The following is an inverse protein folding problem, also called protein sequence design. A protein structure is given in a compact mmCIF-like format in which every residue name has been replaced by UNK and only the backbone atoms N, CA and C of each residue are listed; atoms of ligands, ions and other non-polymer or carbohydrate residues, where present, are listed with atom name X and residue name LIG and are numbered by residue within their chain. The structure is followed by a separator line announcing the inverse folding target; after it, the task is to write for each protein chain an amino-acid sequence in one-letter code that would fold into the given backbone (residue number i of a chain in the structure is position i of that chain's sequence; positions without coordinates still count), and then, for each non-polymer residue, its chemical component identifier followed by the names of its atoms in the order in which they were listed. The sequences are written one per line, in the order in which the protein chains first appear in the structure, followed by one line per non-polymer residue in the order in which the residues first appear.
data_IF_474367124384
#
_entry.id   IF_474367124384
#
_cell.length_a   1.000
_cell.length_b   1.000
_cell.length_c   1.000
_cell.angle_alpha   90.00
_cell.angle_beta   90.00
_cell.angle_gamma   90.00
#
_symmetry.space_group_name_H-M   'P 1'
#
loop_
_entity.id
_entity.type
_entity.pdbx_description
1 polymer ?
#
# COMPACT_ATOMS: atom_id res chain seq x y z
N UNK A 1 -49.69 -53.34 -2.99
CA UNK A 1 -49.18 -52.17 -2.24
C UNK A 1 -48.13 -51.75 -2.40
N UNK A 2 -47.21 -52.22 -2.95
CA UNK A 2 -45.69 -51.79 -3.40
C UNK A 2 -45.27 -50.17 -4.32
N UNK A 3 -46.01 -50.26 -4.85
CA UNK A 3 -46.50 -49.18 -5.76
C UNK A 3 -46.44 -47.74 -5.56
N UNK A 4 -47.23 -47.50 -4.52
CA UNK A 4 -47.35 -46.28 -4.22
C UNK A 4 -46.45 -45.72 -3.30
N UNK A 5 -45.86 -46.50 -2.34
CA UNK A 5 -44.69 -46.56 -1.56
C UNK A 5 -43.62 -45.71 -2.48
N UNK A 6 -43.07 -46.52 -3.36
CA UNK A 6 -41.90 -45.92 -4.67
C UNK A 6 -42.50 -44.61 -4.89
N UNK A 7 -43.55 -44.46 -5.36
CA UNK A 7 -44.07 -43.02 -6.35
C UNK A 7 -43.73 -41.95 -5.10
N UNK A 8 -44.21 -42.03 -3.75
CA UNK A 8 -43.96 -41.36 -2.54
C UNK A 8 -42.73 -41.07 -2.39
N UNK A 9 -42.05 -41.61 -2.22
CA UNK A 9 -40.21 -41.85 -1.92
C UNK A 9 -39.83 -40.90 -3.51
N UNK A 10 -39.99 -41.29 -4.17
CA UNK A 10 -39.56 -40.05 -5.86
C UNK A 10 -39.99 -38.99 -5.52
N UNK A 11 -41.50 -38.60 -5.46
CA UNK A 11 -41.83 -37.48 -4.92
C UNK A 11 -40.85 -36.67 -3.75
N UNK A 12 -40.85 -36.95 -2.84
CA UNK A 12 -39.97 -36.70 -1.86
C UNK A 12 -38.61 -36.52 -2.11
N UNK A 13 -37.98 -37.71 -2.92
CA UNK A 13 -36.12 -36.82 -2.90
C UNK A 13 -36.32 -35.59 -4.05
N UNK A 14 -37.49 -35.78 -5.29
CA UNK A 14 -37.40 -34.56 -5.95
C UNK A 14 -37.31 -33.47 -5.45
N UNK A 15 -38.40 -33.01 -4.44
CA UNK A 15 -38.81 -32.24 -3.94
C UNK A 15 -37.26 -31.46 -3.25
N UNK A 16 -36.82 -32.33 -2.28
CA UNK A 16 -35.38 -32.09 -1.57
C UNK A 16 -34.30 -31.93 -2.82
N UNK A 17 -34.13 -32.52 -3.69
CA UNK A 17 -33.25 -32.24 -5.03
C UNK A 17 -33.63 -30.55 -4.88
N UNK A 18 -34.95 -30.49 -5.75
CA UNK A 18 -35.11 -29.17 -6.06
C UNK A 18 -34.86 -27.76 -4.64
N UNK A 19 -35.32 -28.36 -3.50
CA UNK A 19 -34.89 -27.28 -2.22
C UNK A 19 -33.43 -26.98 -2.10
N UNK A 20 -32.18 -28.37 -2.43
CA UNK A 20 -31.09 -28.36 -2.07
C UNK A 20 -30.62 -27.51 -3.98
N UNK A 21 -31.34 -27.40 -4.66
CA UNK A 21 -30.84 -26.83 -6.04
C UNK A 21 -31.06 -25.21 -6.01
N UNK A 22 -32.42 -25.24 -4.64
CA UNK A 22 -32.82 -23.44 -5.01
C UNK A 22 -31.73 -22.76 -3.48
N UNK A 23 -31.51 -23.85 -2.44
CA UNK A 23 -30.23 -23.38 -1.72
C UNK A 23 -28.55 -22.65 -2.39
N UNK A 24 -28.26 -23.91 -3.29
CA UNK A 24 -27.44 -23.27 -3.92
C UNK A 24 -27.21 -22.07 -4.32
N UNK A 25 -28.78 -22.08 -5.44
CA UNK A 25 -28.88 -20.73 -6.02
C UNK A 25 -28.92 -19.66 -5.17
N UNK A 26 -29.64 -20.23 -4.07
CA UNK A 26 -29.66 -18.80 -3.09
C UNK A 26 -28.20 -18.21 -2.56
N UNK A 27 -27.51 -18.94 -2.33
CA UNK A 27 -26.15 -19.26 -1.69
C UNK A 27 -25.25 -18.52 -3.06
N UNK A 28 -25.10 -18.89 -4.10
CA UNK A 28 -24.38 -18.20 -5.29
C UNK A 28 -25.09 -16.96 -6.01
N UNK A 29 -26.03 -16.69 -5.94
CA UNK A 29 -26.94 -15.08 -5.56
C UNK A 29 -26.50 -14.46 -4.50
N UNK A 30 -26.15 -14.81 -3.40
CA UNK A 30 -25.69 -14.10 -1.96
C UNK A 30 -24.27 -13.96 -2.28
N UNK A 31 -23.61 -14.85 -2.37
CA UNK A 31 -22.18 -14.55 -2.72
C UNK A 31 -21.95 -13.71 -4.00
N UNK A 32 -22.55 -13.43 -4.82
CA UNK A 32 -22.61 -12.64 -6.12
C UNK A 32 -22.86 -11.32 -5.53
N UNK A 33 -23.87 -10.94 -4.92
CA UNK A 33 -24.18 -9.84 -4.53
C UNK A 33 -23.30 -9.32 -3.86
N UNK A 34 -23.10 -9.98 -2.24
CA UNK A 34 -21.35 -9.85 -1.57
C UNK A 34 -20.45 -9.39 -2.69
N UNK A 35 -20.14 -10.01 -3.21
CA UNK A 35 -18.92 -9.82 -4.35
C UNK A 35 -18.78 -8.47 -4.83
N UNK A 36 -20.29 -8.57 -5.57
CA UNK A 36 -19.83 -7.18 -6.51
C UNK A 36 -20.43 -5.83 -5.60
N UNK A 37 -20.66 -6.31 -4.07
CA UNK A 37 -20.67 -5.14 -3.03
C UNK A 37 -19.53 -5.03 -2.84
N UNK A 38 -18.67 -5.49 -2.25
CA UNK A 38 -17.23 -5.81 -2.36
C UNK A 38 -16.25 -4.87 -3.20
N UNK A 39 -16.33 -5.28 -4.28
CA UNK A 39 -15.59 -4.61 -5.76
C UNK A 39 -16.22 -3.89 -6.58
N UNK A 40 -17.13 -3.10 -6.22
CA UNK A 40 -17.58 -1.90 -6.33
C UNK A 40 -16.58 -0.90 -6.09
N UNK A 41 -16.45 0.27 -7.07
CA UNK A 41 -15.82 1.17 -7.29
C UNK A 41 -16.11 1.76 -6.16
N UNK A 42 -15.18 2.96 -4.97
CA UNK A 42 -15.55 3.44 -4.47
C UNK A 42 -15.98 4.97 -5.21
N UNK A 43 -17.46 5.29 -4.65
CA UNK A 43 -18.02 6.18 -5.24
C UNK A 43 -18.08 7.49 -4.13
N UNK A 44 -17.70 8.60 -3.86
CA UNK A 44 -17.46 9.94 -3.00
C UNK A 44 -18.86 10.53 -3.17
N UNK A 45 -19.83 10.56 -4.66
CA UNK A 45 -21.38 10.96 -4.72
C UNK A 45 -20.79 12.56 -4.06
N UNK A 46 -20.03 13.14 -4.07
CA UNK A 46 -19.71 14.88 -3.45
C UNK A 46 -20.06 15.65 -4.74
N UNK A 47 -20.52 16.56 -4.01
CA UNK A 47 -20.97 17.66 -4.59
C UNK A 47 -19.99 18.82 -4.32
N UNK A 48 -18.99 19.07 -5.88
CA UNK A 48 -18.68 20.58 -6.20
C UNK A 48 -18.71 22.13 -5.47
N UNK A 49 -18.27 22.31 -4.04
CA UNK A 49 -18.48 24.02 -3.52
C UNK A 49 -17.71 24.74 -3.96
N UNK A 50 -18.52 26.30 -4.59
CA UNK A 50 -17.92 27.35 -4.91
C UNK A 50 -16.80 27.61 -3.65
N UNK A 51 -17.05 27.32 -2.22
CA UNK A 51 -16.61 27.63 -0.64
C UNK A 51 -15.08 26.84 -0.85
N UNK A 52 -14.95 25.77 -1.27
CA UNK A 52 -14.28 24.74 -1.30
C UNK A 52 -12.91 24.88 -2.57
N UNK A 53 -12.75 25.90 -3.37
CA UNK A 53 -11.82 26.52 -4.48
C UNK A 53 -10.32 26.85 -3.90
N UNK A 54 -9.17 25.95 -4.25
CA UNK A 54 -7.72 26.39 -3.65
C UNK A 54 -7.07 26.41 -4.87
N UNK A 55 -5.70 26.77 -4.78
CA UNK A 55 -4.79 27.51 -5.32
C UNK A 55 -3.67 26.31 -5.17
N UNK A 56 -2.93 25.96 -6.58
CA UNK A 56 -2.12 24.91 -6.44
C UNK A 56 -1.32 25.66 -7.06
N UNK A 57 -0.07 24.99 -7.58
CA UNK A 57 1.44 25.60 -8.61
C UNK A 57 0.77 25.39 -10.16
N UNK A 58 0.08 24.61 -10.33
CA UNK A 58 -0.43 24.45 -11.87
C UNK A 58 -1.93 24.71 -11.75
N UNK A 59 -2.42 25.47 -10.55
CA UNK A 59 -3.84 26.30 -11.61
C UNK A 59 -4.66 25.96 -9.84
N UNK A 60 -5.69 26.68 -10.48
CA UNK A 60 -7.30 26.64 -9.64
C UNK A 60 -7.94 24.99 -9.30
N UNK A 61 -8.42 24.65 -8.35
CA UNK A 61 -8.72 23.34 -8.16
C UNK A 61 -10.17 23.67 -7.02
N UNK A 62 -11.32 22.72 -7.43
CA UNK A 62 -12.44 22.85 -6.70
C UNK A 62 -12.61 21.69 -6.25
N UNK A 63 -13.16 21.51 -4.61
CA UNK A 63 -13.34 20.50 -3.69
C UNK A 63 -14.45 20.25 -4.14
N UNK A 64 -15.11 19.77 -2.41
CA UNK A 64 -16.69 19.81 -1.79
C UNK A 64 -16.20 20.04 -0.35
N UNK A 65 -17.31 19.77 -0.21
CA UNK A 65 -17.43 20.16 1.23
C UNK A 65 -17.99 18.93 1.83
N UNK A 66 -17.89 18.01 3.15
CA UNK A 66 -18.39 16.89 3.38
C UNK A 66 -18.34 17.27 5.15
N UNK A 67 -18.89 17.16 5.86
CA UNK A 67 -19.45 17.25 6.99
C UNK A 67 -18.38 18.80 8.07
N UNK A 68 -18.35 19.81 6.84
CA UNK A 68 -17.59 20.56 7.56
C UNK A 68 -15.66 20.35 7.35
N UNK A 69 -15.31 19.66 6.30
CA UNK A 69 -14.25 19.30 5.87
C UNK A 69 -14.22 19.43 4.66
N UNK A 70 -13.42 20.15 3.70
CA UNK A 70 -12.83 20.49 2.80
C UNK A 70 -12.09 19.31 2.35
N UNK A 71 -12.61 18.40 0.94
CA UNK A 71 -12.35 17.13 0.44
C UNK A 71 -11.89 17.54 -1.04
N UNK A 72 -10.66 16.93 -1.66
CA UNK A 72 -10.31 17.16 -3.06
C UNK A 72 -10.17 15.87 -3.02
N UNK A 73 -10.62 14.81 -4.31
CA UNK A 73 -10.67 13.50 -4.82
C UNK A 73 -9.74 13.28 -5.75
N UNK A 74 -8.72 12.96 -6.13
CA UNK A 74 -8.11 12.31 -6.99
C UNK A 74 -7.38 13.99 -8.03
N UNK A 75 -6.88 14.24 -7.30
CA UNK A 75 -6.14 15.60 -7.54
C UNK A 75 -5.23 14.83 -7.97
N UNK A 76 -4.61 15.12 -9.37
CA UNK A 76 -2.91 15.22 -9.66
C UNK A 76 -2.05 15.59 -8.98
N UNK A 77 -1.08 15.14 -8.74
CA UNK A 77 0.46 15.84 -8.56
C UNK A 77 1.70 15.58 -9.40
N UNK A 78 1.83 15.05 -10.30
CA UNK A 78 2.48 14.54 -11.71
C UNK A 78 1.77 14.02 -12.43
N UNK A 79 2.19 13.66 -13.88
CA UNK A 79 1.44 13.29 -15.35
C UNK A 79 2.53 12.12 -16.05
N UNK A 80 2.19 10.76 -15.81
CA UNK A 80 3.33 9.51 -16.35
C UNK A 80 2.74 9.96 -17.54
N UNK A 81 3.59 10.36 -18.49
CA UNK A 81 3.36 10.25 -20.23
C UNK A 81 3.67 8.87 -21.02
N UNK A 82 4.81 8.47 -20.36
CA UNK A 82 5.34 7.32 -20.68
C UNK A 82 5.53 5.73 -19.18
N UNK A 83 5.43 4.47 -19.91
CA UNK A 83 5.49 4.00 -18.55
C UNK A 83 6.87 3.65 -18.41
N UNK A 84 7.38 3.38 -17.44
CA UNK A 84 9.10 3.02 -16.47
C UNK A 84 9.66 4.33 -16.72
N UNK A 85 9.21 5.54 -16.86
CA UNK A 85 9.74 6.63 -17.11
C UNK A 85 9.21 7.34 -15.74
N UNK A 86 9.99 8.30 -15.06
CA UNK A 86 9.64 9.04 -14.25
C UNK A 86 8.75 10.21 -15.01
N UNK A 87 7.65 10.15 -13.63
CA UNK A 87 6.02 11.80 -14.28
C UNK A 87 7.19 12.57 -14.23
N UNK A 88 6.19 13.73 -14.96
CA UNK A 88 6.38 14.83 -14.85
C UNK A 88 5.87 15.73 -14.26
N UNK A 89 6.39 17.09 -13.86
CA UNK A 89 5.62 18.27 -13.22
C UNK A 89 4.30 18.39 -14.37
N UNK A 90 2.74 19.10 -13.83
CA UNK A 90 2.00 19.50 -13.80
C UNK A 90 2.06 20.92 -15.22
N UNK A 91 1.49 20.50 -15.88
CA UNK A 91 1.50 21.90 -16.74
C UNK A 91 0.67 22.80 -16.06
N UNK A 92 0.86 23.87 -16.00
CA UNK A 92 -0.49 24.81 -15.84
C UNK A 92 -1.29 25.05 -16.06
N UNK A 93 -2.65 25.31 -15.69
CA UNK A 93 -3.95 25.36 -16.61
C UNK A 93 -4.62 26.79 -16.24
N UNK A 94 -5.62 27.24 -16.74
CA UNK A 94 -6.29 28.46 -17.33
C UNK A 94 -7.92 27.90 -16.27
N UNK A 95 -8.20 28.52 -15.45
CA UNK A 95 -10.26 28.10 -15.14
C UNK A 95 -10.00 27.14 -13.42
N UNK A 96 -11.07 26.73 -13.23
CA UNK A 96 -10.82 26.11 -12.09
C UNK A 96 -11.31 24.40 -12.46
N UNK A 97 -10.58 23.60 -12.17
CA UNK A 97 -10.78 21.98 -11.90
C UNK A 97 -11.41 21.56 -10.95
N UNK A 98 -12.08 20.54 -11.22
CA UNK A 98 -12.80 19.97 -10.24
C UNK A 98 -12.33 18.54 -9.92
N UNK A 99 -12.11 18.01 -8.23
CA UNK A 99 -11.69 17.37 -7.78
C UNK A 99 -12.62 16.50 -7.18
N UNK A 100 -13.74 15.95 -7.03
CA UNK A 100 -15.07 15.22 -6.14
C UNK A 100 -14.95 13.97 -6.59
N UNK A 101 -13.91 12.99 -7.15
CA UNK A 101 -14.35 11.90 -7.28
C UNK A 101 -12.49 10.95 -7.11
N UNK A 102 -12.52 9.81 -6.67
CA UNK A 102 -11.33 9.57 -6.74
C UNK A 102 -10.71 9.18 -8.19
N UNK A 103 -9.77 9.44 -8.23
CA UNK A 103 -8.65 9.48 -9.64
C UNK A 103 -8.06 8.14 -9.85
N UNK A 104 -7.33 7.47 -11.14
CA UNK A 104 -7.12 6.19 -11.42
C UNK A 104 -6.12 5.60 -10.34
N UNK A 105 -6.48 4.34 -10.57
CA UNK A 105 -5.54 3.51 -9.36
C UNK A 105 -4.25 3.26 -10.18
N UNK A 106 -3.06 2.77 -9.52
CA UNK A 106 -2.20 1.84 -10.58
C UNK A 106 -2.57 0.70 -11.18
N UNK A 107 -2.10 0.72 -12.67
CA UNK A 107 -2.14 -1.02 -13.10
C UNK A 107 -2.01 -1.74 -12.25
N UNK A 108 -2.54 -2.78 -11.96
CA UNK A 108 -2.23 -3.98 -10.86
C UNK A 108 -3.04 -5.32 -11.09
N UNK A 109 -2.83 -6.39 -10.96
CA UNK A 109 -3.44 -7.50 -10.70
C UNK A 109 -4.46 -7.87 -9.19
N UNK A 110 -5.56 -8.16 -9.49
CA UNK A 110 -6.42 -8.88 -8.37
C UNK A 110 -5.53 -9.70 -7.61
N UNK A 111 -5.50 -8.91 -6.28
CA UNK A 111 -4.92 -9.93 -5.27
C UNK A 111 -5.90 -10.93 -4.19
N UNK A 112 -5.66 -12.37 -4.52
CA UNK A 112 -6.86 -12.85 -3.53
C UNK A 112 -8.43 -12.88 -3.96
N UNK A 113 -8.43 -11.73 -5.15
CA UNK A 113 -9.81 -11.63 -5.34
C UNK A 113 -10.32 -10.25 -5.19
N UNK A 114 -9.27 -9.47 -4.22
CA UNK A 114 -9.81 -8.45 -3.51
C UNK A 114 -8.28 -7.13 -4.81
N UNK A 115 -9.14 -6.61 -5.67
CA UNK A 115 -8.37 -5.91 -6.61
C UNK A 115 -9.97 -5.28 -7.80
N UNK A 116 -9.05 -4.36 -7.49
CA UNK A 116 -10.25 -2.88 -7.65
C UNK A 116 -10.94 -3.14 -9.44
N UNK A 117 -12.55 -2.59 -9.35
CA UNK A 117 -13.14 -2.72 -10.08
C UNK A 117 -13.04 -1.20 -10.53
N UNK A 118 -11.73 -0.26 -9.77
CA UNK A 118 -11.52 1.13 -9.84
C UNK A 118 -11.00 1.31 -11.43
N UNK A 119 -10.86 2.32 -11.80
CA UNK A 119 -10.09 2.57 -12.88
C UNK A 119 -9.39 2.63 -12.82
N UNK A 120 -8.38 1.86 -13.69
CA UNK A 120 -6.35 1.61 -13.65
C UNK A 120 -6.01 2.07 -14.52
N UNK A 121 -4.83 2.93 -14.92
CA UNK A 121 -3.89 3.54 -15.29
C UNK A 121 -2.95 3.78 -15.45
N UNK A 122 -1.80 3.91 -16.10
CA UNK A 122 -0.61 3.92 -15.50
C UNK A 122 -0.19 5.64 -15.51
N UNK A 123 -1.06 6.51 -15.74
CA UNK A 123 -1.17 7.69 -15.05
C UNK A 123 -2.13 7.43 -14.22
N UNK A 124 -1.25 6.80 -13.07
CA UNK A 124 -2.12 7.41 -11.74
C UNK A 124 -1.97 7.86 -10.64
N UNK A 125 -0.79 9.31 -11.28
CA UNK A 125 -0.08 9.84 -9.92
C UNK A 125 -0.81 11.05 -9.40
N UNK A 126 -2.17 10.63 -8.56
CA UNK A 126 -2.82 11.04 -8.19
C UNK A 126 -3.12 10.94 -6.16
N UNK A 127 -4.16 12.24 -6.07
CA UNK A 127 -3.94 12.03 -4.57
C UNK A 127 -5.29 12.71 -4.20
N UNK A 128 -5.72 11.93 -2.76
CA UNK A 128 -7.15 12.39 -2.09
C UNK A 128 -6.63 13.04 -0.64
N UNK A 129 -7.23 14.67 -0.48
CA UNK A 129 -7.03 15.80 0.49
C UNK A 129 -8.09 15.78 1.07
N UNK A 130 -8.01 15.64 2.17
CA UNK A 130 -8.76 16.31 3.79
C UNK A 130 -8.51 17.45 4.35
N UNK A 131 -9.12 18.61 4.65
CA UNK A 131 -8.57 19.54 5.81
C UNK A 131 -9.83 20.38 6.36
N UNK A 132 -9.38 20.28 7.36
CA UNK A 132 -10.68 21.65 8.34
C UNK A 132 -10.94 22.82 7.69
N UNK A 133 -10.03 23.41 6.90
CA UNK A 133 -10.09 24.97 6.43
C UNK A 133 -8.68 24.97 5.68
N UNK A 134 -9.62 26.21 4.68
CA UNK A 134 -8.59 26.53 3.30
C UNK A 134 -7.52 28.34 3.70
N UNK A 135 -6.90 28.17 3.47
CA UNK A 135 -6.13 29.32 3.48
C UNK A 135 -6.06 30.05 4.81
N UNK A 136 -6.28 29.55 5.83
CA UNK A 136 -6.04 30.38 7.27
C UNK A 136 -5.27 30.22 7.89
N UNK A 137 -3.55 29.84 7.65
CA UNK A 137 -2.69 29.51 8.19
C UNK A 137 -2.56 29.55 9.36
N UNK A 138 -3.58 28.17 9.43
CA UNK A 138 -3.65 27.35 10.41
C UNK A 138 -2.29 26.02 10.71
N UNK A 139 -1.19 26.33 9.95
CA UNK A 139 -0.23 25.41 9.88
C UNK A 139 -0.28 24.07 10.62
N UNK A 140 -1.69 23.18 10.30
CA UNK A 140 -1.91 21.96 10.33
C UNK A 140 -0.73 21.28 10.38
N UNK A 141 -0.55 20.23 11.33
CA UNK A 141 0.16 19.07 10.83
C UNK A 141 -0.65 18.48 9.92
N UNK A 142 0.14 17.74 8.41
CA UNK A 142 0.08 17.09 7.58
C UNK A 142 0.51 15.02 7.85
N UNK A 143 -0.50 14.50 7.44
CA UNK A 143 -0.65 13.19 7.73
C UNK A 143 -0.59 12.20 6.23
N UNK A 144 0.69 12.34 5.90
CA UNK A 144 0.88 11.30 4.50
C UNK A 144 0.52 9.64 4.48
N UNK A 145 -0.62 9.05 4.34
CA UNK A 145 -0.96 7.98 3.99
C UNK A 145 -0.42 6.91 2.73
N UNK A 146 0.59 6.43 2.93
CA UNK A 146 1.14 5.46 2.19
C UNK A 146 -0.01 3.99 2.04
N UNK A 147 -0.63 3.60 1.17
CA UNK A 147 -1.08 2.03 1.24
C UNK A 147 -0.37 0.84 1.29
N UNK A 148 -1.12 -0.16 1.76
CA UNK A 148 -0.49 -1.49 2.08
C UNK A 148 -0.66 -1.92 0.79
N UNK A 149 -0.68 -3.26 0.45
CA UNK A 149 -0.56 -4.42 -0.65
C UNK A 149 0.62 -4.54 -0.99
N UNK A 150 1.93 -4.33 -0.47
CA UNK A 150 2.90 -4.60 -0.69
C UNK A 150 3.48 -3.77 -1.69
N UNK A 151 4.04 -3.66 -2.34
CA UNK A 151 4.55 -3.02 -3.97
C UNK A 151 3.95 -2.92 -5.20
N UNK A 152 2.77 -4.33 -4.83
CA UNK A 152 2.40 -4.75 -6.03
C UNK A 152 0.66 -4.09 -6.03
N UNK A 153 0.11 -3.76 -5.22
CA UNK A 153 -1.40 -3.80 -4.92
C UNK A 153 -1.77 -2.95 -4.14
N UNK A 154 -3.21 -2.53 -4.27
CA UNK A 154 -3.93 -0.78 -3.40
C UNK A 154 -3.96 -0.07 -3.91
N UNK A 155 -4.47 0.70 -2.99
CA UNK A 155 -5.02 2.46 -3.30
C UNK A 155 -5.07 3.21 -2.51
N UNK A 156 -4.67 4.41 -2.50
CA UNK A 156 -5.37 5.76 -1.98
C UNK A 156 -7.15 5.80 -1.66
N UNK A 157 -7.84 4.85 -2.65
CA UNK A 157 -9.03 5.04 -2.74
C UNK A 157 -9.90 4.16 -1.95
N UNK A 158 -9.38 3.77 -0.77
CA UNK A 158 -10.13 2.72 0.32
C UNK A 158 -10.82 3.27 1.25
N UNK A 159 -11.97 2.88 2.01
CA UNK A 159 -13.14 3.16 2.64
C UNK A 159 -12.91 3.52 4.09
N UNK A 160 -11.96 2.53 4.38
CA UNK A 160 -10.73 2.17 5.54
C UNK A 160 -10.14 3.42 5.65
N UNK A 161 -9.81 4.14 4.68
CA UNK A 161 -8.56 5.40 4.73
C UNK A 161 -8.71 6.44 4.45
N UNK A 162 -10.26 6.86 4.31
CA UNK A 162 -10.81 8.16 3.92
C UNK A 162 -10.41 8.87 5.16
N UNK A 163 -9.93 10.05 4.75
CA UNK A 163 -9.23 10.82 5.59
C UNK A 163 -9.98 12.02 6.78
N UNK A 164 -11.42 12.07 6.08
CA UNK A 164 -12.22 12.95 6.73
C UNK A 164 -12.59 12.60 8.19
N UNK A 165 -12.22 11.58 9.01
CA UNK A 165 -13.10 11.89 10.37
C UNK A 165 -11.35 11.85 10.82
N UNK A 166 -10.32 11.30 10.47
CA UNK A 166 -8.76 12.22 11.37
C UNK A 166 -8.49 13.77 11.16
N UNK A 167 -8.93 14.13 10.14
CA UNK A 167 -8.87 15.52 9.73
C UNK A 167 -9.60 16.19 11.02
N UNK A 168 -10.68 15.83 11.05
CA UNK A 168 -12.00 16.42 11.72
C UNK A 168 -11.81 16.31 13.28
N UNK A 169 -11.44 14.86 13.25
CA UNK A 169 -11.15 14.91 15.11
C UNK A 169 -9.94 15.44 15.68
N UNK A 170 -8.42 15.64 14.88
CA UNK A 170 -7.37 15.55 14.96
C UNK A 170 -6.62 17.44 14.57
N UNK A 171 -7.39 17.73 14.28
CA UNK A 171 -7.05 19.26 13.36
C UNK A 171 -6.31 19.40 12.43
N UNK A 172 -5.93 18.15 11.62
CA UNK A 172 -5.20 18.08 10.59
C UNK A 172 -5.26 17.91 9.41
N UNK A 173 -4.33 17.97 8.68
CA UNK A 173 -4.53 17.84 7.04
C UNK A 173 -3.82 16.09 6.64
N UNK A 174 -5.01 15.28 6.04
CA UNK A 174 -4.90 13.91 5.56
C UNK A 174 -4.81 13.84 4.26
N UNK A 175 -3.33 13.73 4.03
CA UNK A 175 -3.41 12.96 2.67
C UNK A 175 -3.29 11.55 1.59
N UNK A 176 -3.85 11.05 1.24
CA UNK A 176 -3.31 9.73 0.46
C UNK A 176 -2.75 9.59 -0.74
N UNK A 177 -1.93 8.61 -0.66
CA UNK A 177 -1.21 8.85 -2.31
C UNK A 177 -1.69 7.58 -3.19
N UNK A 178 -1.67 7.65 -4.35
CA UNK A 178 -1.40 6.77 -5.66
C UNK A 178 -0.31 6.54 -5.80
N UNK A 179 0.29 5.57 -6.56
CA UNK A 179 1.39 6.07 -7.12
C UNK A 179 1.44 4.85 -7.89
N UNK A 180 2.52 4.22 -8.67
CA UNK A 180 2.44 3.16 -9.53
C UNK A 180 3.26 1.68 -9.07
N UNK A 181 2.57 0.92 -9.22
CA UNK A 181 2.82 -0.30 -8.49
C UNK A 181 3.10 -1.91 -9.58
N UNK A 182 3.44 -2.53 -9.01
CA UNK A 182 4.05 -4.05 -9.22
C UNK A 182 5.27 -3.84 -10.63
N UNK A 183 5.06 -4.22 -11.76
CA UNK A 183 5.94 -4.14 -13.55
C UNK A 183 5.82 -2.58 -13.76
N UNK A 184 5.03 -1.92 -13.41
CA UNK A 184 4.81 -0.60 -13.57
C UNK A 184 5.79 -0.07 -12.64
N UNK A 185 5.91 -0.26 -11.79
CA UNK A 185 6.65 0.86 -10.79
C UNK A 185 7.95 -0.07 -10.52
N UNK A 186 8.27 -1.18 -11.02
CA UNK A 186 9.67 -1.83 -10.74
C UNK A 186 10.26 -2.70 -11.39
N UNK A 187 9.98 -2.67 -12.79
CA UNK A 187 10.49 -3.45 -14.13
C UNK A 187 11.99 -2.06 -14.19
N UNK A 188 12.81 -2.92 -13.89
CA UNK A 188 14.67 -2.53 -14.12
C UNK A 188 14.84 -2.17 -15.56
N UNK A 189 14.90 -1.55 -16.25
CA UNK A 189 15.12 -0.82 -18.13
C UNK A 189 16.13 -0.68 -17.91
N UNK A 190 17.11 -0.07 -16.69
CA UNK A 190 18.04 0.90 -16.87
C UNK A 190 19.50 0.22 -17.20
N UNK A 191 19.30 -0.71 -17.80
CA UNK A 191 20.69 -1.59 -18.65
C UNK A 191 20.55 -1.68 -20.29
N UNK A 192 19.07 -1.23 -20.58
CA UNK A 192 18.69 -1.33 -21.69
C UNK A 192 18.91 -0.18 -22.23
N UNK A 193 18.30 0.95 -21.56
CA UNK A 193 18.31 2.39 -22.82
C UNK A 193 18.40 3.82 -21.64
N UNK A 194 19.19 4.44 -21.46
CA UNK A 194 18.87 5.48 -20.63
C UNK A 194 18.17 6.53 -20.42
N UNK A 195 16.92 6.34 -21.11
CA UNK A 195 15.74 6.52 -20.81
C UNK A 195 15.04 5.78 -19.89
N UNK A 196 15.49 4.86 -19.50
CA UNK A 196 14.62 4.25 -18.63
C UNK A 196 15.94 4.15 -17.27
N UNK A 197 16.62 4.73 -17.31
CA UNK A 197 17.64 4.41 -15.81
C UNK A 197 16.68 4.74 -14.49
N UNK A 198 15.89 5.26 -14.13
CA UNK A 198 15.23 5.46 -13.02
C UNK A 198 13.99 4.45 -12.67
N UNK A 199 13.90 3.42 -14.21
CA UNK A 199 13.06 2.46 -14.22
C UNK A 199 12.84 1.90 -12.86
N UNK A 200 13.82 1.11 -12.03
CA UNK A 200 13.81 0.26 -10.83
C UNK A 200 13.14 0.63 -9.96
N UNK A 201 12.83 1.78 -9.34
CA UNK A 201 12.24 2.50 -8.85
C UNK A 201 10.99 3.76 -8.84
N UNK A 202 10.91 3.55 -10.45
CA UNK A 202 9.64 4.74 -10.76
C UNK A 202 8.13 4.82 -9.79
N UNK A 203 7.77 3.73 -9.20
CA UNK A 203 6.71 3.80 -8.41
C UNK A 203 7.52 4.86 -6.66
N UNK A 204 8.48 4.40 -6.67
CA UNK A 204 8.51 5.17 -5.53
C UNK A 204 9.24 6.78 -5.77
N UNK A 205 9.71 7.37 -6.90
CA UNK A 205 9.74 8.71 -7.24
C UNK A 205 8.31 8.87 -7.50
N UNK A 206 7.83 8.38 -8.02
CA UNK A 206 6.12 8.95 -7.85
C UNK A 206 5.53 9.52 -6.26
N UNK A 207 6.19 8.26 -5.31
CA UNK A 207 5.65 9.15 -3.99
C UNK A 207 6.34 10.16 -3.60
N UNK A 208 7.55 10.55 -4.24
CA UNK A 208 8.48 11.69 -3.77
C UNK A 208 8.22 12.69 -4.68
N UNK A 209 7.66 12.82 -6.15
CA UNK A 209 6.64 13.83 -6.64
C UNK A 209 5.71 14.21 -5.62
N UNK A 210 4.96 13.28 -4.98
CA UNK A 210 3.85 13.61 -4.45
C UNK A 210 4.36 14.35 -2.99
N UNK A 211 5.28 13.69 -2.07
CA UNK A 211 5.82 14.69 -1.41
C UNK A 211 6.14 15.78 -1.77
N UNK A 212 7.10 15.95 -2.89
CA UNK A 212 7.40 17.45 -3.44
C UNK A 212 5.97 17.90 -3.45
N UNK A 213 4.90 17.91 -4.05
CA UNK A 213 3.90 18.41 -4.36
C UNK A 213 3.20 19.26 -3.43
N UNK A 214 2.85 18.21 -1.95
CA UNK A 214 2.29 18.34 -0.90
C UNK A 214 3.58 20.04 -0.12
N UNK A 215 5.19 19.83 -0.40
CA UNK A 215 5.97 21.00 -0.31
C UNK A 215 5.38 22.18 -0.65
N UNK A 216 5.18 22.37 -2.03
CA UNK A 216 4.79 23.16 -2.41
C UNK A 216 3.65 23.97 -2.38
N UNK A 217 2.04 23.04 -1.85
CA UNK A 217 0.91 23.16 -2.29
C UNK A 217 0.54 23.38 -1.21
N UNK A 218 1.22 22.56 0.07
CA UNK A 218 0.06 22.48 1.30
C UNK A 218 -0.43 23.20 2.46
N UNK A 219 0.33 24.61 2.06
CA UNK A 219 0.11 25.73 3.02
C UNK A 219 -1.27 26.98 2.59
N UNK A 220 -1.71 26.22 0.88
CA UNK A 220 -3.11 26.69 0.38
C UNK A 220 -4.23 25.86 1.13
N UNK A 221 -3.83 24.91 1.92
CA UNK A 221 -4.82 23.64 1.99
C UNK A 221 -4.85 23.68 4.13
N UNK A 222 -3.95 24.63 4.29
CA UNK A 222 -3.87 24.86 6.12
C UNK A 222 -2.66 24.13 6.45
N UNK A 223 -2.10 23.57 6.03
CA UNK A 223 -1.23 22.54 6.29
C UNK A 223 -0.11 23.13 6.39
N UNK A 224 1.12 22.68 7.25
CA UNK A 224 2.45 23.01 7.51
C UNK A 224 3.17 21.83 6.26
N UNK A 225 3.96 22.84 5.92
CA UNK A 225 5.05 22.13 4.79
C UNK A 225 6.23 21.57 5.71
N UNK A 226 6.44 22.20 6.63
CA UNK A 226 7.86 21.78 7.62
C UNK A 226 7.35 20.82 9.09
N UNK A 227 6.27 20.44 8.84
CA UNK A 227 5.40 19.15 9.78
C UNK A 227 4.90 18.26 8.98
N UNK A 228 5.42 17.34 8.36
CA UNK A 228 4.94 16.44 7.34
C UNK A 228 4.95 15.17 8.20
N UNK A 229 4.23 14.27 8.43
CA UNK A 229 4.23 12.54 8.82
C UNK A 229 4.13 11.88 7.49
N UNK A 230 5.16 11.02 7.11
CA UNK A 230 4.46 10.28 6.80
C UNK A 230 4.43 8.84 7.33
N UNK A 231 2.95 8.21 7.00
CA UNK A 231 2.76 7.31 7.59
C UNK A 231 2.31 5.66 6.86
N UNK A 232 2.32 4.53 7.64
CA UNK A 232 1.35 3.51 6.06
C UNK A 232 1.13 1.76 6.99
N UNK A 233 0.96 1.10 6.17
CA UNK A 233 0.72 -0.15 6.95
C UNK A 233 1.08 -1.09 5.64
N UNK A 234 1.79 -2.15 6.82
CA UNK A 234 2.22 -3.50 5.05
C UNK A 234 3.50 -2.36 4.80
N UNK A 235 2.71 -3.16 3.05
CA UNK A 235 3.49 -2.39 2.53
C UNK A 235 3.64 -0.45 2.17
N UNK A 236 2.88 -0.32 2.87
CA UNK A 236 3.29 0.93 3.30
C UNK A 236 4.38 1.64 4.05
N UNK A 237 4.40 0.73 5.51
CA UNK A 237 5.02 1.05 6.33
C UNK A 237 6.29 0.41 5.76
N UNK A 238 6.55 -0.50 4.85
CA UNK A 238 7.99 -0.62 3.91
C UNK A 238 8.55 0.64 3.27
N UNK A 239 7.07 1.17 2.18
CA UNK A 239 7.65 2.45 1.68
C UNK A 239 7.91 3.61 2.84
N UNK A 240 7.53 3.56 4.35
CA UNK A 240 7.96 4.70 5.03
C UNK A 240 9.49 4.41 5.23
N UNK A 241 9.72 2.89 5.29
CA UNK A 241 11.28 2.75 5.51
C UNK A 241 12.42 3.01 4.35
N UNK A 242 11.39 2.66 3.22
CA UNK A 242 12.28 2.59 1.99
C UNK A 242 12.71 4.66 1.73
N UNK A 243 11.57 5.47 2.27
CA UNK A 243 11.67 6.94 1.94
C UNK A 243 13.02 6.92 3.10
N UNK A 244 13.13 6.57 4.21
CA UNK A 244 13.98 7.01 5.18
C UNK A 244 14.98 6.66 4.80
N UNK A 245 15.49 5.83 3.72
CA UNK A 245 16.79 5.40 3.32
C UNK A 245 17.15 5.77 1.64
N UNK A 246 16.54 6.58 1.29
CA UNK A 246 16.60 7.45 0.21
C UNK A 246 17.46 8.41 0.02
N UNK A 247 18.18 9.19 -0.26
CA UNK A 247 18.97 10.54 -0.48
C UNK A 247 17.74 11.67 -0.87
N UNK A 248 16.89 11.32 -1.66
CA UNK A 248 16.01 11.98 -2.65
C UNK A 248 14.81 12.52 -2.08
N UNK A 249 14.44 11.95 -0.86
CA UNK A 249 13.42 12.08 -0.07
C UNK A 249 13.41 13.25 1.57
N UNK A 250 15.18 13.87 1.53
CA UNK A 250 15.86 14.45 2.15
C UNK A 250 14.94 15.76 2.53
N UNK A 251 14.42 16.07 4.03
CA UNK A 251 13.80 17.34 3.90
C UNK A 251 12.21 17.45 3.11
N UNK A 252 11.31 16.62 2.58
CA UNK A 252 9.90 16.25 1.93
C UNK A 252 9.44 15.61 3.59
N UNK A 253 9.58 15.09 4.45
CA UNK A 253 9.22 14.74 5.78
C UNK A 253 10.08 15.07 6.99
N UNK A 254 8.89 14.91 7.72
CA UNK A 254 9.59 15.36 9.79
C UNK A 254 9.42 14.24 10.45
N UNK A 255 8.78 13.40 9.84
CA UNK A 255 8.30 12.31 11.10
C UNK A 255 8.05 10.82 10.12
N UNK A 256 8.42 9.64 10.24
CA UNK A 256 7.39 8.45 9.96
C UNK A 256 6.73 7.53 10.95
N UNK A 257 6.01 6.86 10.58
CA UNK A 257 4.99 5.80 11.12
C UNK A 257 4.94 4.15 10.47
N UNK A 258 5.34 3.73 10.46
CA UNK A 258 5.64 2.35 10.04
C UNK A 258 4.77 1.20 11.16
N UNK A 259 3.46 0.73 10.41
CA UNK A 259 2.60 -0.15 10.94
C UNK A 259 2.91 -1.44 10.11
N UNK A 260 3.45 -2.12 11.25
CA UNK A 260 3.51 -3.66 10.63
C UNK A 260 4.17 -3.63 8.87
N UNK A 261 4.77 -2.76 8.80
CA UNK A 261 5.62 -2.58 7.28
C UNK A 261 6.96 -3.22 7.68
N UNK A 262 7.41 -4.62 7.63
CA UNK A 262 8.72 -4.91 7.24
C UNK A 262 9.33 -5.75 5.44
N UNK A 263 10.80 -5.49 5.57
CA UNK A 263 10.89 -5.29 4.39
C UNK A 263 12.18 -6.86 4.14
N UNK A 264 11.82 -7.67 5.28
CA UNK A 264 12.66 -9.03 5.29
C UNK A 264 12.52 -10.41 5.29
N UNK A 265 11.23 -10.24 5.95
CA UNK A 265 10.13 -11.48 6.15
C UNK A 265 9.39 -11.91 5.31
N UNK A 266 8.70 -10.93 5.86
CA UNK A 266 6.90 -10.99 5.37
C UNK A 266 6.30 -9.48 4.62
N UNK A 267 6.30 -9.37 3.52
CA UNK A 267 6.22 -8.47 2.80
C UNK A 267 7.36 -7.98 1.94
N UNK A 268 7.58 -6.91 1.26
CA UNK A 268 8.44 -6.90 0.15
C UNK A 268 9.90 -6.30 1.18
N UNK A 269 10.52 -7.39 0.37
CA UNK A 269 12.15 -7.09 0.82
C UNK A 269 12.47 -6.45 -0.60
N UNK A 270 13.87 -5.77 -0.24
CA UNK A 270 14.28 -4.77 -1.61
C UNK A 270 15.22 -5.52 -2.09
N UNK A 271 14.85 -5.71 -3.35
CA UNK A 271 15.65 -6.00 -4.41
C UNK A 271 16.80 -5.70 -4.86
N UNK A 272 18.04 -6.78 -4.78
CA UNK A 272 19.64 -6.45 -4.79
C UNK A 272 19.35 -6.21 -6.35
N UNK A 273 19.92 -5.13 -6.86
CA UNK A 273 20.59 -4.60 -8.53
C UNK A 273 20.34 -6.19 -9.36
N UNK A 274 21.20 -6.79 -9.14
CA UNK A 274 21.27 -7.92 -10.18
C UNK A 274 20.46 -8.95 -10.23
N UNK A 275 19.27 -8.90 -9.02
CA UNK A 275 18.28 -9.85 -8.91
C UNK A 275 17.07 -9.17 -9.39
N UNK A 276 17.46 -8.23 -9.89
CA UNK A 276 16.46 -6.70 -10.41
C UNK A 276 16.65 -6.73 -11.86
N UNK A 277 17.59 -7.10 -12.62
CA UNK A 277 18.36 -6.94 -13.44
C UNK A 277 17.72 -8.81 -14.48
N UNK A 278 18.30 -9.32 -13.64
CA UNK A 278 17.79 -11.46 -14.15
C UNK A 278 16.39 -11.15 -14.17
N UNK A 279 15.26 -10.48 -13.41
CA UNK A 279 14.15 -10.62 -13.37
C UNK A 279 13.79 -10.06 -14.98
N UNK A 280 14.30 -8.48 -15.13
CA UNK A 280 13.48 -8.20 -16.73
C UNK A 280 14.54 -8.62 -17.29
N UNK A 281 15.79 -9.51 -18.05
CA UNK A 281 16.10 -10.19 -18.32
C UNK A 281 15.22 -11.06 -19.59
N UNK A 282 14.60 -11.85 -18.43
CA UNK A 282 13.30 -13.21 -18.32
C UNK A 282 12.43 -12.57 -19.06
N UNK A 283 12.19 -11.31 -18.19
CA UNK A 283 11.03 -10.84 -18.33
C UNK A 283 10.82 -10.44 -20.41
N UNK A 284 11.95 -9.28 -20.64
CA UNK A 284 11.73 -9.13 -21.97
C UNK A 284 12.35 -10.27 -22.94
N UNK A 285 12.75 -11.69 -22.51
CA UNK A 285 12.87 -12.89 -23.06
C UNK A 285 11.62 -13.27 -23.37
N UNK A 286 10.66 -13.47 -22.78
CA UNK A 286 9.47 -14.19 -23.03
C UNK A 286 8.50 -13.12 -23.42
N UNK A 287 8.43 -11.64 -24.01
CA UNK A 287 8.15 -10.61 -24.47
C UNK A 287 8.64 -11.09 -26.04
N UNK A 288 9.51 -11.36 -26.35
CA UNK A 288 10.82 -11.35 -27.81
C UNK A 288 10.81 -9.69 -27.71
N UNK A 289 11.34 -9.20 -26.56
CA UNK A 289 11.74 -8.00 -26.75
C UNK A 289 13.22 -8.14 -26.37
N UNK A 290 14.12 -7.06 -27.54
CA UNK A 290 15.70 -7.09 -27.36
C UNK A 290 15.70 -5.89 -27.00
N UNK A 291 17.07 -4.97 -26.63
CA UNK A 291 17.71 -3.60 -26.57
C UNK A 291 17.51 -2.74 -28.02
N UNK A 292 17.32 -3.53 -29.08
CA UNK A 292 16.96 -3.10 -30.36
C UNK A 292 15.90 -2.28 -30.37
N UNK A 293 14.38 -3.02 -29.94
CA UNK A 293 13.42 -3.08 -30.13
C UNK A 293 12.60 -2.42 -28.30
N UNK A 294 13.39 -2.10 -28.00
CA UNK A 294 13.13 -1.93 -26.08
C UNK A 294 11.49 -1.51 -26.14
N UNK A 295 11.48 -0.08 -27.02
CA UNK A 295 10.34 0.88 -26.88
C UNK A 295 8.91 0.38 -27.17
N UNK A 296 8.75 -1.44 -27.61
CA UNK A 296 8.28 -2.20 -28.09
C UNK A 296 7.53 -2.17 -26.67
N UNK A 297 8.07 -2.16 -25.48
CA UNK A 297 7.20 -2.59 -23.92
C UNK A 297 6.39 -1.48 -23.59
N UNK A 298 6.35 -0.11 -24.33
CA UNK A 298 5.35 0.68 -24.07
C UNK A 298 3.71 0.30 -24.97
N UNK A 299 4.04 -0.51 -25.22
CA UNK A 299 2.90 -0.82 -26.15
C UNK A 299 2.22 -2.49 -25.66
N UNK A 300 3.36 -3.22 -25.14
CA UNK A 300 2.77 -4.00 -24.54
C UNK A 300 1.33 -4.27 -23.63
N UNK A 301 0.41 -5.33 -23.61
CA UNK A 301 -0.50 -4.63 -22.83
C UNK A 301 -0.26 -5.65 -20.60
N UNK A 302 -0.93 -4.79 -19.95
CA UNK A 302 -0.23 -4.79 -18.77
C UNK A 302 -0.67 -6.37 -18.24
N UNK A 303 -1.82 -6.88 -18.85
CA UNK A 303 -2.11 -8.17 -17.87
C UNK A 303 -0.33 -8.95 -19.04
N UNK A 304 -0.22 -8.93 -19.99
CA UNK A 304 0.97 -9.72 -20.90
C UNK A 304 2.12 -9.40 -20.16
N UNK A 305 2.83 -8.44 -19.54
CA UNK A 305 3.88 -7.77 -19.12
C UNK A 305 3.81 -8.54 -17.82
N UNK A 306 2.56 -8.29 -17.19
CA UNK A 306 2.65 -8.93 -15.70
C UNK A 306 2.95 -10.51 -15.87
N UNK A 307 2.13 -11.10 -16.57
CA UNK A 307 2.30 -12.63 -16.65
C UNK A 307 3.87 -12.88 -16.84
N UNK A 308 4.60 -12.70 -17.75
CA UNK A 308 5.54 -12.46 -18.13
C UNK A 308 6.60 -12.49 -16.76
N UNK A 309 6.20 -11.25 -16.26
CA UNK A 309 7.02 -10.81 -14.79
C UNK A 309 6.71 -12.19 -13.88
N UNK A 310 5.83 -12.29 -13.39
CA UNK A 310 5.70 -13.28 -12.67
C UNK A 310 6.42 -14.54 -12.64
N UNK A 311 6.17 -14.83 -14.12
CA UNK A 311 7.20 -15.90 -14.60
C UNK A 311 8.32 -15.74 -14.64
N UNK A 312 9.07 -14.79 -14.93
CA UNK A 312 10.76 -14.60 -15.04
C UNK A 312 10.68 -14.75 -13.11
N UNK A 313 9.80 -13.84 -12.65
CA UNK A 313 10.53 -13.95 -10.64
C UNK A 313 9.89 -15.40 -10.21
N UNK A 314 9.18 -15.97 -10.97
CA UNK A 314 9.74 -17.46 -10.04
C UNK A 314 10.87 -17.96 -11.14
N UNK A 315 10.98 -18.11 -11.91
CA UNK A 315 12.31 -18.39 -12.08
C UNK A 315 13.71 -17.98 -11.20
N UNK A 316 13.48 -16.95 -11.37
CA UNK A 316 14.74 -16.17 -10.73
C UNK A 316 14.70 -16.35 -9.11
N UNK A 317 13.77 -16.69 -8.72
CA UNK A 317 13.72 -17.45 -7.12
C UNK A 317 14.75 -18.72 -6.99
N UNK A 318 14.15 -19.61 -7.99
CA UNK A 318 14.57 -20.71 -8.01
C UNK A 318 16.15 -20.79 -8.86
N UNK A 319 16.70 -19.42 -9.81
CA UNK A 319 17.88 -19.48 -10.36
C UNK A 319 19.27 -18.78 -8.86
N UNK A 320 18.47 -18.44 -7.93
CA UNK A 320 19.35 -17.66 -6.37
C UNK A 320 18.84 -18.16 -5.25
N UNK A 321 17.91 -19.64 -5.49
CA UNK A 321 17.60 -20.41 -4.30
C UNK A 321 17.03 -19.92 -3.12
N UNK A 322 16.44 -18.54 -3.50
CA UNK A 322 15.63 -17.83 -2.13
C UNK A 322 14.52 -18.97 -2.00
N UNK A 323 15.00 -18.95 -0.83
CA UNK A 323 13.68 -19.75 0.76
C UNK A 323 12.37 -18.48 0.73
N UNK A 324 11.16 -19.33 0.48
CA UNK A 324 9.58 -18.48 0.94
C UNK A 324 10.20 -18.63 2.86
N UNK A 325 10.00 -16.78 3.09
CA UNK A 325 9.57 -17.29 4.93
C UNK A 325 8.46 -17.68 5.41
N UNK A 326 7.19 -18.15 4.17
CA UNK A 326 5.93 -18.89 4.66
C UNK A 326 6.21 -20.27 4.61
N UNK A 327 7.62 -20.96 3.45
CA UNK A 327 8.04 -22.23 3.11
C UNK A 327 6.88 -22.23 1.91
N UNK A 328 7.69 -23.67 1.20
CA UNK A 328 7.34 -24.26 -0.10
C UNK A 328 7.97 -23.50 -1.53
N UNK A 329 7.64 -23.32 -2.91
CA UNK A 329 8.07 -22.19 -3.83
C UNK A 329 7.97 -21.08 -3.44
N UNK A 330 9.27 -20.21 -3.32
CA UNK A 330 9.18 -18.78 -3.30
C UNK A 330 9.13 -17.89 -4.47
N UNK A 331 9.04 -16.65 -4.52
CA UNK A 331 9.32 -15.64 -5.34
C UNK A 331 9.35 -14.71 -4.71
N UNK A 332 10.32 -13.63 -5.88
CA UNK A 332 10.33 -12.42 -4.96
C UNK A 332 9.67 -11.67 -5.43
N UNK A 333 9.22 -10.27 -5.30
CA UNK A 333 7.81 -9.49 -5.62
C UNK A 333 8.12 -8.92 -6.15
N UNK A 334 7.49 -7.98 -7.13
CA UNK A 334 8.05 -6.35 -7.60
C UNK A 334 7.84 -5.34 -6.38
N UNK A 335 9.45 -5.08 -6.11
CA UNK A 335 9.47 -4.11 -4.79
C UNK A 335 10.57 -2.91 -5.32
N UNK A 336 11.30 -2.11 -4.65
CA UNK A 336 11.98 -1.18 -4.36
C UNK A 336 13.42 -2.19 -4.91
N UNK A 337 14.48 -1.56 -5.70
CA UNK A 337 16.31 -2.07 -5.78
C UNK A 337 16.97 -1.38 -5.45
N UNK A 338 17.50 -1.62 -4.71
CA UNK A 338 19.01 -1.65 -3.96
C UNK A 338 19.85 -1.71 -5.21
N UNK A 339 20.32 -0.19 -5.40
CA UNK A 339 20.77 -0.19 -7.58
C UNK A 339 22.03 1.13 -6.48
N UNK A 340 21.90 1.64 -5.76
CA UNK A 340 23.12 2.15 -4.95
C UNK A 340 23.07 3.65 -5.25
N UNK A 341 21.90 4.30 -6.53
CA UNK A 341 21.68 5.71 -6.51
C UNK A 341 20.52 5.96 -5.53
N UNK A 342 19.20 5.50 -6.27
CA UNK A 342 17.96 5.75 -5.53
C UNK A 342 17.96 5.52 -4.35
N UNK A 343 18.37 4.54 -4.05
CA UNK A 343 17.90 3.28 -3.11
C UNK A 343 19.49 2.79 -2.72
N UNK A 344 20.69 3.40 -1.45
CA UNK A 344 21.50 2.78 -1.53
C UNK A 344 21.76 1.71 -0.95
N UNK A 345 21.33 1.51 -0.15
CA UNK A 345 21.27 0.35 1.26
C UNK A 345 19.60 0.18 1.53
N UNK A 346 19.87 -0.68 2.74
CA UNK A 346 18.39 -1.95 3.00
C UNK A 346 18.46 -1.14 4.53
N UNK A 347 17.59 -0.80 4.97
CA UNK A 347 17.30 -0.43 6.19
C UNK A 347 17.42 -1.11 7.50
N UNK A 348 17.05 -2.45 6.57
CA UNK A 348 16.89 -3.55 7.46
C UNK A 348 18.11 -4.41 7.81
N UNK A 349 18.57 -4.70 6.78
CA UNK A 349 19.85 -5.88 6.69
C UNK A 349 21.16 -4.85 6.99
N UNK A 350 21.54 -3.60 6.61
CA UNK A 350 22.40 -2.91 6.55
C UNK A 350 22.88 -2.06 7.96
N UNK A 351 23.57 -1.14 7.89
CA UNK A 351 24.26 -0.75 8.97
C UNK A 351 22.87 0.50 9.17
N UNK A 352 21.98 0.66 9.00
CA UNK A 352 20.56 1.41 9.50
C UNK A 352 19.99 1.90 8.46
N UNK A 353 19.68 3.61 8.73
CA UNK A 353 19.27 4.15 7.80
C UNK A 353 20.04 4.98 7.18
N UNK A 354 19.85 5.72 5.66
CA UNK A 354 20.77 6.75 4.97
C UNK A 354 20.69 7.70 5.59
N UNK A 355 21.09 8.84 5.75
CA UNK A 355 21.46 10.41 6.24
C UNK A 355 20.35 10.96 6.45
N UNK A 356 19.52 10.81 5.48
CA UNK A 356 17.87 11.18 5.35
C UNK A 356 17.09 10.63 6.19
N UNK A 357 16.92 9.37 7.12
CA UNK A 357 16.25 8.57 7.83
C UNK A 357 16.95 8.85 9.12
N UNK A 358 18.70 9.54 9.21
CA UNK A 358 19.15 9.36 10.51
C UNK A 358 18.10 10.68 11.67
N UNK A 359 18.22 11.75 10.80
CA UNK A 359 17.63 12.60 12.00
C UNK A 359 15.71 12.86 12.31
N UNK A 360 14.74 11.50 11.59
CA UNK A 360 13.27 11.70 11.18
C UNK A 360 13.38 10.25 12.75
N UNK A 361 12.54 11.31 13.86
CA UNK A 361 11.77 10.17 14.71
C UNK A 361 10.92 9.00 13.87
N UNK A 362 10.92 7.59 14.31
CA UNK A 362 9.86 7.16 13.85
C UNK A 362 9.26 6.45 14.61
N UNK A 363 7.78 6.35 14.86
CA UNK A 363 7.24 5.53 15.47
C UNK A 363 6.71 3.77 14.44
N UNK A 364 7.34 2.51 15.46
CA UNK A 364 7.19 1.64 14.66
C UNK A 364 6.68 0.09 15.62
N UNK A 365 5.66 -0.21 14.78
CA UNK A 365 5.18 -1.43 15.11
C UNK A 365 4.39 -2.24 14.63
N UNK A 366 3.35 -3.18 15.37
CA UNK A 366 2.52 -4.47 15.30
C UNK A 366 2.19 -4.50 15.79
N UNK A 367 0.46 -5.23 15.05
CA UNK A 367 -0.02 -6.07 15.83
C UNK A 367 -0.07 -7.10 16.68
N UNK A 368 -0.77 -7.80 17.84
CA UNK A 368 -0.79 -8.48 18.52
C UNK A 368 -0.66 -9.98 17.36
N UNK A 369 -1.22 -10.01 16.89
CA UNK A 369 -2.17 -11.68 15.88
C UNK A 369 -1.57 -11.44 14.79
N UNK A 370 -1.32 -10.77 13.98
CA UNK A 370 -0.52 -9.82 12.61
C UNK A 370 -1.27 -11.46 11.68
N UNK A 371 -0.69 -12.25 11.07
CA UNK A 371 -1.07 -13.46 10.24
C UNK A 371 -1.91 -14.75 10.51
N UNK A 372 -1.73 -14.67 12.11
CA UNK A 372 -2.55 -15.52 13.00
C UNK A 372 -3.84 -16.46 12.63
N UNK A 373 -4.70 -15.32 11.64
CA UNK A 373 -5.94 -16.03 10.78
C UNK A 373 -5.22 -17.37 9.81
N UNK A 374 -4.56 -17.48 9.77
CA UNK A 374 -3.89 -18.21 8.43
C UNK A 374 -3.90 -19.68 9.11
N UNK A 375 -3.72 -19.80 10.30
CA UNK A 375 -3.78 -20.66 11.22
C UNK A 375 -1.87 -21.31 11.22
N UNK A 376 -1.28 -20.65 11.12
CA UNK A 376 0.37 -21.03 11.53
C UNK A 376 0.71 -20.43 12.89
N UNK A 377 1.53 -21.18 13.70
CA UNK A 377 2.03 -21.16 14.71
C UNK A 377 3.16 -20.93 14.32
N UNK A 378 3.68 -19.34 14.08
CA UNK A 378 5.17 -19.31 14.34
C UNK A 378 6.09 -20.36 15.12
N UNK A 379 6.79 -21.71 14.80
CA UNK A 379 8.11 -22.13 15.66
C UNK A 379 8.56 -20.99 15.87
N UNK A 380 8.47 -20.20 17.02
CA UNK A 380 9.26 -19.27 17.41
C UNK A 380 9.52 -19.70 18.80
N UNK A 381 11.02 -19.50 18.95
CA UNK A 381 12.24 -20.38 19.92
C UNK A 381 11.38 -19.36 21.22
N UNK A 382 11.53 -20.63 22.57
CA UNK A 382 11.70 -20.40 23.78
C UNK A 382 12.14 -19.27 23.90
N UNK A 383 13.40 -18.66 23.88
CA UNK A 383 13.81 -17.57 23.96
C UNK A 383 13.52 -16.09 23.55
N UNK A 384 12.56 -16.27 22.40
CA UNK A 384 11.75 -15.06 21.87
C UNK A 384 10.52 -15.08 22.28
N UNK A 385 10.34 -16.00 22.86
CA UNK A 385 9.06 -16.06 23.70
C UNK A 385 9.17 -15.34 25.09
N UNK A 386 10.16 -15.74 25.67
CA UNK A 386 10.39 -15.43 27.39
C UNK A 386 10.76 -13.97 26.98
N UNK A 387 11.84 -13.17 25.85
CA UNK A 387 11.71 -11.90 26.03
C UNK A 387 10.91 -11.03 25.38
N UNK A 388 9.35 -11.71 24.96
CA UNK A 388 8.60 -11.27 24.37
C UNK A 388 7.84 -10.75 25.71
N UNK A 389 7.42 -11.58 27.01
CA UNK A 389 6.89 -11.64 27.73
C UNK A 389 7.75 -10.86 28.88
N UNK A 390 8.74 -10.74 29.20
CA UNK A 390 9.49 -9.66 29.54
C UNK A 390 9.81 -8.61 29.15
N UNK A 391 9.55 -7.95 27.70
CA UNK A 391 9.32 -6.80 27.18
C UNK A 391 7.89 -6.10 27.38
N UNK A 392 6.63 -7.10 27.72
CA UNK A 392 5.17 -6.88 27.50
C UNK A 392 4.99 -7.52 28.90
N UNK A 393 5.27 -7.72 29.88
CA UNK A 393 4.65 -8.47 31.26
C UNK A 393 3.10 -8.10 31.10
N UNK A 394 2.64 -6.81 30.60
CA UNK A 394 1.27 -7.00 31.02
C UNK A 394 0.21 -8.03 29.87
N UNK A 395 0.73 -8.75 28.52
CA UNK A 395 0.37 -9.59 27.75
C UNK A 395 -0.27 -10.81 28.53
N UNK A 396 -1.62 -10.90 28.21
CA UNK A 396 -2.01 -12.60 28.64
C UNK A 396 -1.01 -13.91 28.38
N UNK A 397 -1.30 -14.94 29.07
CA UNK A 397 -0.51 -15.86 28.94
C UNK A 397 -0.91 -16.68 27.19
N UNK A 398 -1.90 -16.56 27.61
CA UNK A 398 -3.01 -17.51 26.18
C UNK A 398 -2.48 -16.19 24.86
N UNK A 399 -2.68 -15.12 24.87
CA UNK A 399 -1.72 -14.19 23.81
C UNK A 399 0.02 -14.23 23.87
N UNK A 400 0.48 -14.22 24.63
CA UNK A 400 2.02 -14.22 24.93
C UNK A 400 2.55 -15.87 23.84
N UNK A 401 1.38 -16.75 23.57
CA UNK A 401 1.80 -18.05 22.84
C UNK A 401 1.57 -17.78 21.47
N UNK A 402 0.89 -16.76 20.96
CA UNK A 402 0.72 -16.30 19.82
C UNK A 402 2.06 -15.51 19.33
N UNK A 403 2.91 -15.45 19.50
CA UNK A 403 4.10 -14.16 18.78
C UNK A 403 4.37 -14.03 17.53
N UNK A 404 4.03 -13.24 16.30
CA UNK A 404 3.94 -13.33 15.09
C UNK A 404 5.88 -12.68 15.21
N UNK A 405 6.72 -13.77 14.81
CA UNK A 405 7.83 -13.48 14.54
C UNK A 405 8.25 -13.06 12.99
N UNK A 406 7.43 -13.49 12.34
CA UNK A 406 7.10 -12.71 11.01
C UNK A 406 7.34 -11.22 10.85
N UNK A 407 6.44 -10.75 11.08
CA UNK A 407 6.79 -9.07 11.05
C UNK A 407 7.30 -8.51 12.48
N UNK A 408 7.16 -9.11 13.44
CA UNK A 408 7.71 -8.17 15.21
C UNK A 408 9.07 -8.27 14.90
N UNK A 409 9.54 -9.69 14.47
CA UNK A 409 11.04 -9.78 14.66
C UNK A 409 11.49 -8.66 13.96
N UNK A 410 11.72 -8.94 12.19
CA UNK A 410 11.97 -7.71 11.67
C UNK A 410 12.35 -6.07 11.91
N UNK A 411 11.02 -5.93 12.56
CA UNK A 411 10.94 -4.56 12.69
C UNK A 411 11.54 -4.68 14.43
N UNK A 412 11.62 -5.36 15.13
CA UNK A 412 12.54 -5.43 16.39
C UNK A 412 13.90 -4.77 16.02
N UNK A 413 14.07 -5.51 15.06
CA UNK A 413 15.60 -5.30 14.00
C UNK A 413 15.69 -3.88 14.00
N UNK A 414 14.76 -3.80 12.94
CA UNK A 414 14.76 -2.33 12.64
C UNK A 414 14.65 -0.82 12.99
N UNK A 415 14.06 -1.36 14.43
CA UNK A 415 13.89 -0.62 15.67
C UNK A 415 15.42 -0.39 16.54
N UNK A 416 15.87 -2.02 16.51
CA UNK A 416 17.17 -1.70 17.15
C UNK A 416 18.64 -0.83 16.18
N UNK A 417 18.48 -1.35 15.05
CA UNK A 417 19.45 -0.51 13.98
C UNK A 417 19.13 1.04 14.23
N UNK A 418 18.03 1.49 13.99
CA UNK A 418 17.70 3.25 14.00
C UNK A 418 18.14 3.46 15.50
N UNK A 419 17.83 2.89 16.62
CA UNK A 419 18.63 2.98 18.01
C UNK A 419 20.03 3.09 17.82
N UNK A 420 20.65 2.22 17.63
CA UNK A 420 22.07 1.73 17.75
C UNK A 420 22.85 3.25 16.93
N UNK A 421 22.50 3.32 16.10
CA UNK A 421 22.75 4.29 14.54
C UNK A 421 22.58 5.46 15.48
N UNK A 422 21.62 6.28 16.36
CA UNK A 422 21.64 7.42 16.91
C UNK A 422 20.80 8.19 16.39
N UNK A 423 21.25 9.76 16.84
CA UNK A 423 20.56 10.40 15.88
C UNK A 423 18.49 10.73 16.64
N UNK A 424 17.65 11.08 15.91
CA UNK A 424 16.67 11.24 16.48
C UNK A 424 15.89 9.68 16.73
N UNK A 425 14.93 10.09 17.86
CA UNK A 425 14.64 8.99 18.37
C UNK A 425 13.48 7.76 17.73
N UNK A 426 13.97 6.76 18.15
CA UNK A 426 12.70 5.66 17.83
C UNK A 426 11.63 5.16 18.82
N UNK A 427 10.70 4.77 18.52
CA UNK A 427 9.59 4.52 19.49
C UNK A 427 8.73 3.04 19.34
N UNK A 428 9.10 1.71 19.40
CA UNK A 428 8.14 0.75 19.44
C UNK A 428 6.78 0.59 20.25
N UNK A 429 5.72 0.01 19.20
CA UNK A 429 4.18 -0.09 19.72
C UNK A 429 4.18 -1.88 19.33
N UNK A 430 2.67 -2.26 20.49
CA UNK A 430 2.32 -3.36 19.78
C UNK A 430 0.73 -3.10 19.83
N UNK A 431 -0.24 -3.28 18.99
CA UNK A 431 -1.85 -2.85 18.91
C UNK A 431 -2.40 -4.17 19.40
N UNK A 432 -3.16 -4.35 20.67
CA UNK A 432 -4.16 -4.93 21.28
C UNK A 432 -5.34 -4.99 21.14
N UNK A 433 -6.00 -4.23 20.84
CA UNK A 433 -7.50 -3.79 20.89
C UNK A 433 -7.90 -5.01 20.33
N UNK A 434 -9.28 -5.24 20.32
CA UNK A 434 -9.93 -6.31 19.69
C UNK A 434 -9.28 -7.89 19.78
N UNK A 435 -8.26 -7.99 20.50
CA UNK A 435 -7.28 -9.48 20.81
C UNK A 435 -8.57 -10.70 21.46
N UNK A 436 -8.16 -11.91 20.63
CA UNK A 436 -7.64 -12.51 19.38
C UNK A 436 -7.51 -11.73 18.10
N UNK A 437 -8.32 -10.86 17.74
CA UNK A 437 -8.66 -10.60 16.47
C UNK A 437 -8.02 -9.45 15.57
N UNK A 438 -6.45 -8.67 16.56
CA UNK A 438 -5.77 -7.51 16.25
C UNK A 438 -4.82 -8.51 15.50
N UNK A 439 -5.21 -8.22 14.06
CA UNK A 439 -4.77 -9.11 12.79
C UNK A 439 -3.88 -7.94 12.23
N UNK A 440 -3.46 -9.07 11.19
CA UNK A 440 -2.43 -7.53 10.04
C UNK A 440 -3.87 -6.53 9.48
N UNK A 441 -3.68 -5.69 10.27
CA UNK A 441 -4.37 -4.17 9.18
C UNK A 441 -5.55 -3.85 10.17
N UNK A 442 -5.80 -4.33 11.25
CA UNK A 442 -6.89 -4.43 11.87
C UNK A 442 -6.97 -3.17 12.82
N UNK A 443 -5.73 -2.21 12.62
CA UNK A 443 -5.87 -1.17 13.42
C UNK A 443 -6.00 0.06 12.28
N UNK A 444 -6.37 0.25 11.06
CA UNK A 444 -6.25 1.16 10.26
C UNK A 444 -7.61 1.64 10.71
N UNK A 445 -8.63 0.89 10.48
CA UNK A 445 -10.13 2.36 10.87
C UNK A 445 -10.06 2.64 12.45
N UNK A 446 -9.25 2.43 13.36
CA UNK A 446 -9.22 2.95 14.27
C UNK A 446 -8.59 4.35 14.45
N UNK A 447 -7.43 4.19 13.48
CA UNK A 447 -6.10 5.45 13.36
C UNK A 447 -7.12 6.24 12.47
N UNK A 448 -7.76 5.82 11.44
CA UNK A 448 -8.61 6.80 10.74
C UNK A 448 -9.95 7.63 11.45
N UNK A 449 -10.56 6.81 12.41
CA UNK A 449 -11.88 7.06 12.97
C UNK A 449 -12.87 6.21 12.35
N UNK A 450 -12.55 5.45 10.92
CA UNK A 450 -13.22 4.56 10.63
C UNK A 450 -14.16 3.33 11.07
N UNK A 451 -14.24 3.24 12.24
CA UNK A 451 -14.57 1.92 13.10
C UNK A 451 -15.93 1.27 12.05
N UNK A 452 -16.78 2.73 12.30
CA UNK A 452 -18.37 2.21 11.71
C UNK A 452 -18.42 1.74 10.14
N UNK A 453 -17.13 1.66 9.45
CA UNK A 453 -17.18 1.57 8.26
C UNK A 453 -17.31 0.28 7.71
N UNK A 454 -16.31 -0.36 8.57
CA UNK A 454 -15.69 -1.82 7.95
C UNK A 454 -16.91 -2.55 9.52
N UNK A 455 -17.81 -2.20 10.23
CA UNK A 455 -18.50 -2.77 10.71
C UNK A 455 -19.83 -3.49 9.71
N UNK A 456 -19.58 -4.23 8.85
CA UNK A 456 -20.30 -4.94 7.78
C UNK A 456 -21.23 -6.23 8.99
N UNK A 457 -21.66 -5.88 9.80
CA UNK A 457 -22.70 -6.61 10.62
C UNK A 457 -22.39 -8.11 10.08
#
# INVERSE_FOLDING_TARGET
MPKEKKQKSHKIIKIILITFALVIALVAIIGFIFFRRVNAPLRANLNASEDAVATTTAGLVKGAIDDGIYVYLGMPYAEAKERFVRAEALEPWDGVREYTEYGAISLQSSFMGMGGTDNQDNNCQNLNLWTPELNDGGKRPVMVWLHGGGFSSGSANEASTNGKNLAKEEDVVVVTVNHRLGAAGYLNLSAFDEKYKDSANVGMWDVIDALTWIQDNIEYFGGDPDNVTIFGQSGGGAKVLTLMSTPYAKGLFHKGINQSGATETVGPKLTPEEVSLRITELTLEKLGITAENIEDIQSIAFEELNNAGTEAIAQVAEEFQYESPFGGSYSYEWEPVVEGDFLPTDPVLDEGFAETGYDIPLLIGSNLNEWNFMGRSSDVSEEVVTAFKEAYPNIDEENAGSVDSMIRVPLLRTTAHKADQGGAPVYSYIFTYGAPRCTHGAEIPYIFGNVDSTSAD
#
